data_IF_808423396778
#
_entry.id   IF_808423396778
#
_cell.length_a   1.000
_cell.length_b   1.000
_cell.length_c   1.000
_cell.angle_alpha   90.00
_cell.angle_beta   90.00
_cell.angle_gamma   90.00
#
_symmetry.space_group_name_H-M   'P 1'
#
loop_
_entity.id
_entity.type
_entity.pdbx_description
1 polymer ?
#
# COMPACT_ATOMS: atom_id res chain seq x y z
N UNK A 1 7.36 -18.91 -21.64
CA UNK A 1 6.36 -18.08 -20.50
C UNK A 1 6.03 -17.91 -19.49
N UNK A 2 5.65 -19.01 -18.71
CA UNK A 2 4.68 -18.61 -17.27
C UNK A 2 6.13 -17.74 -16.45
N UNK A 3 7.33 -17.68 -16.28
CA UNK A 3 8.46 -17.59 -15.75
C UNK A 3 8.09 -15.98 -15.66
N UNK A 4 8.12 -15.37 -16.67
CA UNK A 4 7.93 -14.05 -17.35
C UNK A 4 6.49 -13.49 -16.58
N UNK A 5 5.42 -14.24 -16.45
CA UNK A 5 4.53 -13.93 -16.30
C UNK A 5 4.33 -13.57 -15.00
N UNK A 6 4.43 -14.50 -14.13
CA UNK A 6 4.89 -14.31 -12.58
C UNK A 6 5.54 -13.59 -12.34
N UNK A 7 7.01 -12.74 -13.06
CA UNK A 7 7.79 -11.68 -12.88
C UNK A 7 6.76 -10.46 -12.34
N UNK A 8 6.21 -10.42 -13.78
CA UNK A 8 4.93 -9.36 -14.07
C UNK A 8 4.23 -9.35 -12.97
N UNK A 9 3.19 -10.43 -12.76
CA UNK A 9 2.63 -10.30 -11.70
C UNK A 9 2.85 -9.73 -10.49
N UNK A 10 4.29 -10.46 -9.93
CA UNK A 10 4.83 -9.81 -8.78
C UNK A 10 5.38 -8.17 -8.73
N UNK A 11 5.68 -7.82 -9.49
CA UNK A 11 5.75 -6.41 -9.96
C UNK A 11 4.31 -5.49 -9.96
N UNK A 12 3.94 -6.00 -10.29
CA UNK A 12 2.47 -5.37 -10.53
C UNK A 12 1.69 -5.29 -8.98
N UNK A 13 1.74 -6.18 -8.62
CA UNK A 13 1.76 -6.94 -6.98
C UNK A 13 2.02 -6.08 -5.99
N UNK A 14 3.45 -5.79 -5.81
CA UNK A 14 4.21 -4.89 -5.17
C UNK A 14 4.10 -3.32 -5.74
N UNK A 15 3.91 -2.92 -6.52
CA UNK A 15 3.61 -1.65 -6.99
C UNK A 15 2.19 -1.24 -6.61
N UNK A 16 1.26 -2.16 -6.61
CA UNK A 16 -0.10 -1.62 -6.29
C UNK A 16 0.10 -1.99 -4.66
N UNK A 17 0.68 -2.38 -3.78
CA UNK A 17 1.10 -2.31 -2.47
C UNK A 17 1.56 -0.90 -2.06
N UNK A 18 2.69 -0.32 -2.92
CA UNK A 18 3.41 0.61 -3.02
C UNK A 18 2.09 2.24 -3.45
N UNK A 19 1.98 1.60 -3.97
CA UNK A 19 0.64 2.72 -4.34
C UNK A 19 -0.34 3.03 -3.37
N UNK A 20 -0.79 1.83 -2.42
CA UNK A 20 -1.66 1.88 -1.29
C UNK A 20 -1.41 2.56 -0.30
N UNK A 21 0.22 2.15 0.00
CA UNK A 21 0.93 2.86 1.53
C UNK A 21 1.18 4.29 1.03
N UNK A 22 1.41 4.73 -0.20
CA UNK A 22 2.12 5.95 -0.78
C UNK A 22 0.29 7.01 -0.84
N UNK A 23 -0.49 6.14 -0.94
CA UNK A 23 -2.31 6.74 -1.01
C UNK A 23 -2.62 6.96 0.77
N UNK A 24 -2.33 5.81 1.90
CA UNK A 24 -2.49 6.31 2.79
C UNK A 24 -2.33 7.09 3.47
N UNK A 25 -0.75 7.16 3.14
CA UNK A 25 0.27 8.22 3.70
C UNK A 25 -0.09 9.71 3.77
N UNK A 26 -0.57 9.64 1.96
CA UNK A 26 -1.61 11.10 1.76
C UNK A 26 -2.51 11.57 2.21
N UNK A 27 -3.50 10.17 3.16
CA UNK A 27 -4.55 10.46 3.80
C UNK A 27 -4.12 10.77 5.63
N UNK A 28 -3.16 10.31 6.11
CA UNK A 28 -2.75 10.65 7.54
C UNK A 28 -1.93 12.01 7.08
N UNK A 29 -1.34 12.77 6.12
CA UNK A 29 -0.74 14.14 6.11
C UNK A 29 -2.40 14.70 6.16
N UNK A 30 -2.99 14.74 5.06
CA UNK A 30 -4.20 15.28 4.60
C UNK A 30 -4.68 15.46 6.89
N UNK A 31 -5.26 14.23 6.91
CA UNK A 31 -6.14 14.20 8.30
C UNK A 31 -5.40 14.92 9.86
N UNK A 32 -3.73 14.82 9.56
CA UNK A 32 -2.77 15.92 10.46
C UNK A 32 -3.16 16.80 10.23
N UNK A 33 -3.31 17.84 8.99
CA UNK A 33 -3.30 18.75 8.40
C UNK A 33 -1.94 19.51 8.33
N UNK A 34 -0.99 18.47 7.79
CA UNK A 34 0.56 18.77 8.14
C UNK A 34 0.74 19.07 6.61
N UNK A 35 0.02 18.27 5.69
CA UNK A 35 0.23 18.42 3.88
C UNK A 35 -0.96 18.62 3.22
N UNK A 36 -0.99 18.99 1.70
CA UNK A 36 -2.05 19.13 0.87
C UNK A 36 -3.37 19.55 1.44
N UNK A 37 -3.14 20.74 1.90
CA UNK A 37 -4.54 21.30 2.58
C UNK A 37 -5.49 21.91 1.43
N UNK A 38 -5.56 21.54 0.65
CA UNK A 38 -6.76 21.49 -0.46
C UNK A 38 -7.61 20.30 -0.33
N UNK A 39 -9.03 20.53 -0.40
CA UNK A 39 -10.06 19.47 -0.24
C UNK A 39 -10.69 19.35 1.14
N UNK A 40 -12.33 18.67 1.11
CA UNK A 40 -12.74 18.18 2.48
C UNK A 40 -12.26 17.63 3.55
N UNK A 41 -11.60 16.95 3.72
CA UNK A 41 -10.46 15.82 4.51
C UNK A 41 -9.72 16.24 5.52
N UNK A 42 -9.78 17.97 5.07
CA UNK A 42 -8.01 18.46 5.63
C UNK A 42 -8.43 19.32 7.15
N UNK A 43 -7.82 18.23 8.45
CA UNK A 43 -8.38 18.69 9.91
C UNK A 43 -9.04 17.43 10.44
N UNK A 44 -10.00 16.45 10.02
CA UNK A 44 -10.53 15.13 10.16
C UNK A 44 -9.50 14.19 10.34
N UNK A 45 -9.62 13.54 11.60
CA UNK A 45 -9.09 12.36 12.53
C UNK A 45 -9.34 11.26 11.88
N UNK A 46 -10.29 11.41 11.55
CA UNK A 46 -11.11 10.06 10.82
C UNK A 46 -9.95 9.71 9.43
N UNK A 47 -10.10 10.52 8.74
CA UNK A 47 -9.34 10.54 7.13
C UNK A 47 -8.32 10.03 7.71
N UNK A 48 -7.58 10.66 8.67
CA UNK A 48 -5.64 9.97 9.11
C UNK A 48 -5.68 8.23 9.91
N UNK A 49 -7.08 8.47 10.15
CA UNK A 49 -7.28 6.73 10.76
C UNK A 49 -7.69 5.93 9.15
N UNK A 50 -8.28 6.31 8.49
CA UNK A 50 -8.13 4.95 7.12
C UNK A 50 -7.70 5.72 6.48
N UNK A 51 -6.23 6.16 6.57
CA UNK A 51 -5.33 6.59 5.75
C UNK A 51 -3.96 5.51 6.15
N UNK A 52 -4.18 5.04 7.65
CA UNK A 52 -3.28 4.17 8.44
C UNK A 52 -3.42 3.07 8.46
N UNK A 53 -5.09 2.75 8.48
CA UNK A 53 -5.44 1.25 7.74
C UNK A 53 -4.75 1.16 6.55
N UNK A 54 -5.34 1.87 5.85
CA UNK A 54 -4.65 1.42 4.15
C UNK A 54 -3.29 1.18 4.14
N UNK A 55 -2.36 1.76 4.80
CA UNK A 55 -1.08 1.78 4.59
C UNK A 55 -0.88 0.74 5.13
N UNK A 56 -1.28 0.14 6.45
CA UNK A 56 -1.23 -1.41 6.85
C UNK A 56 -1.81 -2.21 6.16
N UNK A 57 -2.73 -2.67 5.32
CA UNK A 57 -3.16 -3.23 3.98
C UNK A 57 -1.95 -3.10 3.03
N UNK A 58 -1.65 -2.26 2.93
CA UNK A 58 -0.75 -1.63 1.77
C UNK A 58 0.61 -2.76 2.41
N UNK A 59 1.04 -2.51 2.79
CA UNK A 59 2.55 -3.35 3.81
C UNK A 59 2.21 -4.55 3.82
N UNK A 60 0.83 -4.80 4.65
CA UNK A 60 0.71 -6.57 5.04
C UNK A 60 0.64 -7.18 3.20
N UNK A 61 -0.23 -6.33 2.18
CA UNK A 61 -0.09 -6.88 0.64
C UNK A 61 1.06 -7.22 0.11
N UNK A 62 2.65 -5.97 0.45
CA UNK A 62 3.61 -6.24 0.05
C UNK A 62 3.98 -7.73 0.13
N UNK A 63 4.21 -7.68 2.26
CA UNK A 63 4.43 -8.56 2.84
C UNK A 63 4.24 -10.37 2.00
N UNK A 64 3.06 -10.29 1.43
CA UNK A 64 2.29 -11.53 2.14
C UNK A 64 2.75 -11.91 0.46
N UNK A 65 2.96 -10.84 -0.54
CA UNK A 65 3.18 -11.23 -1.96
C UNK A 65 4.40 -11.56 -2.31
N UNK A 66 5.49 -10.89 -1.56
CA UNK A 66 6.96 -11.74 -0.75
C UNK A 66 7.02 -12.80 -0.31
N UNK A 67 6.17 -13.38 0.66
CA UNK A 67 6.00 -14.54 1.42
C UNK A 67 5.81 -15.86 0.30
N UNK A 68 4.99 -15.44 -0.66
CA UNK A 68 4.41 -16.35 -1.53
C UNK A 68 5.29 -17.10 -1.95
N UNK A 69 6.53 -16.35 -2.69
CA UNK A 69 7.55 -16.72 -3.30
C UNK A 69 8.49 -17.48 -2.55
N UNK A 70 8.92 -17.65 -0.94
CA UNK A 70 9.42 -18.19 -0.62
C UNK A 70 9.11 -19.33 -0.31
N UNK A 71 7.70 -19.45 -0.06
CA UNK A 71 6.57 -21.20 0.10
C UNK A 71 7.37 -21.96 -1.14
N UNK A 72 6.94 -21.01 -2.48
CA UNK A 72 7.31 -21.98 -3.64
C UNK A 72 8.80 -22.02 -3.69
N UNK A 73 9.73 -21.52 -3.23
CA UNK A 73 11.49 -21.75 -3.52
C UNK A 73 11.99 -22.58 -2.86
N UNK A 74 11.23 -22.70 -1.91
CA UNK A 74 11.67 -24.05 -0.36
C UNK A 74 10.90 -26.02 -0.80
N UNK A 75 10.45 -26.21 -2.15
CA UNK A 75 10.26 -27.51 -2.31
C UNK A 75 10.84 -27.67 -3.64
#
# INVERSE_FOLDING_TARGET
>A
MGEIFNGIMRGVSSLLGVGMVCMGGIWILQGFNLAFRVGFMVGDKHWAVYGAMLAVVGVCQIIWSNTREQYYKRR
#
